data_IF_734804733830
#
_entry.id   IF_734804733830
#
_cell.length_a   1.000
_cell.length_b   1.000
_cell.length_c   1.000
_cell.angle_alpha   90.00
_cell.angle_beta   90.00
_cell.angle_gamma   90.00
#
_symmetry.space_group_name_H-M   'P 1'
#
loop_
_entity.id
_entity.type
_entity.pdbx_description
1 polymer ?
#
# COMPACT_ATOMS: atom_id res chain seq x y z
N UNK A 1 -10.05 3.45 6.12
CA UNK A 1 -8.73 3.04 6.60
C UNK A 1 -7.85 4.51 6.69
N UNK A 2 -7.00 4.99 6.76
CA UNK A 2 -6.74 6.51 7.32
C UNK A 2 -6.37 6.84 5.97
N UNK A 3 -6.61 6.44 4.48
CA UNK A 3 -6.56 7.07 3.06
C UNK A 3 -7.90 7.35 2.60
N UNK A 4 -8.84 7.05 3.83
CA UNK A 4 -10.51 6.88 3.00
C UNK A 4 -11.52 7.88 4.24
N UNK A 5 -10.13 8.52 5.22
CA UNK A 5 -10.49 9.68 6.28
C UNK A 5 -10.37 11.10 5.55
N UNK A 6 -11.55 11.47 5.20
CA UNK A 6 -11.84 12.63 4.69
C UNK A 6 -10.70 13.68 5.46
N UNK A 7 -10.51 14.01 6.84
CA UNK A 7 -9.41 15.08 7.35
C UNK A 7 -7.60 14.82 6.75
N UNK A 8 -8.02 13.49 6.27
CA UNK A 8 -6.24 13.48 5.78
C UNK A 8 -6.28 14.20 4.31
N UNK A 9 -6.86 14.48 3.84
CA UNK A 9 -7.20 14.58 2.10
C UNK A 9 -6.11 14.11 1.39
N UNK A 10 -6.68 12.42 1.10
CA UNK A 10 -5.68 11.94 0.58
C UNK A 10 -6.87 10.98 -0.48
N UNK A 11 -7.76 11.29 -0.43
CA UNK A 11 -8.58 10.52 -1.62
C UNK A 11 -8.63 10.97 -2.94
N UNK A 12 -8.06 11.87 -3.26
CA UNK A 12 -7.60 12.93 -4.37
C UNK A 12 -6.46 11.98 -5.54
N UNK A 13 -5.88 10.84 -5.16
CA UNK A 13 -5.14 10.12 -5.66
C UNK A 13 -5.41 9.69 -7.06
N UNK A 14 -6.40 9.00 -6.63
CA UNK A 14 -6.88 8.00 -8.22
C UNK A 14 -7.31 8.91 -9.24
N UNK A 15 -7.93 10.37 -9.03
CA UNK A 15 -8.33 11.41 -9.90
C UNK A 15 -6.74 11.96 -10.09
N UNK A 16 -6.06 12.52 -9.83
CA UNK A 16 -4.58 12.65 -10.03
C UNK A 16 -4.22 11.90 -11.11
N UNK A 17 -3.04 10.15 -10.59
CA UNK A 17 -3.25 9.22 -11.56
C UNK A 17 -3.92 9.50 -13.00
N UNK A 18 -5.33 9.80 -13.08
CA UNK A 18 -5.84 9.52 -14.35
C UNK A 18 -5.69 10.82 -15.01
N UNK A 19 -4.97 11.95 -14.67
CA UNK A 19 -5.36 12.99 -14.81
C UNK A 19 -3.14 12.67 -15.71
N UNK A 20 -2.29 12.09 -15.24
CA UNK A 20 -1.12 11.55 -14.94
C UNK A 20 -1.20 10.78 -15.85
N UNK A 21 -2.04 9.95 -16.20
CA UNK A 21 -2.01 8.78 -17.44
C UNK A 21 -2.20 9.49 -19.41
N UNK A 22 -2.89 10.85 -18.85
CA UNK A 22 -3.15 11.43 -20.25
C UNK A 22 -1.90 11.90 -21.05
N UNK A 23 -0.76 12.56 -19.47
CA UNK A 23 0.13 13.64 -19.38
C UNK A 23 0.97 13.03 -20.83
N UNK A 24 1.79 13.87 -21.20
CA UNK A 24 2.81 13.94 -21.98
C UNK A 24 4.17 13.95 -21.67
N UNK A 25 4.05 14.79 -20.86
CA UNK A 25 5.16 15.09 -19.96
C UNK A 25 5.60 14.52 -18.98
N UNK A 26 6.06 13.73 -18.43
CA UNK A 26 7.38 12.64 -17.84
C UNK A 26 6.59 11.44 -17.36
N UNK A 27 5.40 10.70 -17.91
CA UNK A 27 4.40 10.24 -17.85
C UNK A 27 4.40 8.76 -19.00
N UNK A 28 4.28 7.62 -18.73
CA UNK A 28 4.21 6.82 -19.39
C UNK A 28 3.46 7.15 -20.77
N UNK A 29 2.07 7.63 -20.45
CA UNK A 29 1.09 8.26 -21.47
C UNK A 29 0.46 7.14 -21.68
N UNK A 30 -0.24 6.40 -20.29
CA UNK A 30 -1.08 5.47 -20.52
C UNK A 30 -1.97 5.30 -21.33
N UNK A 31 -2.80 6.63 -21.38
CA UNK A 31 -4.44 6.64 -22.12
C UNK A 31 -4.03 8.11 -23.09
N UNK A 32 -5.01 8.18 -24.11
CA UNK A 32 -4.54 8.72 -25.35
C UNK A 32 -5.40 9.84 -24.76
N UNK A 33 -5.83 11.07 -25.80
CA UNK A 33 -6.24 12.41 -25.46
C UNK A 33 -7.76 12.41 -26.15
N UNK A 34 -7.74 10.82 -26.58
CA UNK A 34 -9.56 10.61 -27.49
C UNK A 34 -10.31 9.40 -25.87
N UNK A 35 -9.27 9.52 -24.88
CA UNK A 35 -9.46 8.33 -23.82
C UNK A 35 -8.94 7.12 -23.81
N UNK A 36 -8.59 6.29 -25.07
CA UNK A 36 -8.31 4.81 -25.19
C UNK A 36 -6.89 4.68 -24.35
N UNK A 37 -7.44 3.49 -23.90
CA UNK A 37 -6.13 3.04 -23.31
C UNK A 37 -5.11 2.54 -23.88
N UNK A 38 -3.77 2.68 -23.72
CA UNK A 38 -2.47 2.10 -24.86
C UNK A 38 -2.23 0.74 -23.84
N UNK A 39 -2.68 -0.60 -24.07
CA UNK A 39 -2.74 -1.46 -23.46
C UNK A 39 -1.64 -1.80 -23.29
N UNK A 40 -0.64 -2.30 -24.11
CA UNK A 40 1.00 -2.70 -23.88
C UNK A 40 1.34 -1.80 -23.02
N UNK A 41 1.13 -0.29 -22.59
CA UNK A 41 1.39 0.17 -21.44
C UNK A 41 1.31 0.37 -20.71
N UNK A 42 -0.39 0.37 -20.41
CA UNK A 42 -0.89 0.33 -18.80
C UNK A 42 -0.25 -1.29 -18.49
N UNK A 43 -0.50 -2.86 -19.26
CA UNK A 43 0.67 -3.66 -18.73
C UNK A 43 2.09 -3.65 -18.72
N UNK A 44 2.63 -2.98 -18.91
CA UNK A 44 4.11 -2.51 -18.34
C UNK A 44 4.15 -1.92 -16.85
N UNK A 45 3.16 -0.63 -17.24
CA UNK A 45 2.97 0.46 -15.97
C UNK A 45 2.29 -0.63 -14.56
N UNK A 46 1.52 -1.68 -14.90
CA UNK A 46 1.41 -2.99 -13.61
C UNK A 46 2.18 -3.75 -13.87
N UNK A 47 3.03 -4.26 -14.31
CA UNK A 47 4.39 -5.01 -14.21
C UNK A 47 5.67 -4.00 -12.99
N UNK A 48 5.79 -2.79 -13.34
CA UNK A 48 6.54 -1.91 -12.68
C UNK A 48 5.69 -1.85 -10.96
N UNK A 49 4.42 -1.50 -11.48
CA UNK A 49 3.64 -1.16 -9.56
C UNK A 49 3.79 -2.76 -8.79
N UNK A 50 3.91 -3.76 -9.48
CA UNK A 50 3.75 -5.03 -9.10
C UNK A 50 5.62 -4.93 -8.52
N UNK A 51 6.28 -5.09 -9.37
CA UNK A 51 8.12 -5.07 -8.85
C UNK A 51 8.19 -3.75 -7.70
N UNK A 52 7.34 -2.60 -7.66
CA UNK A 52 7.58 -1.79 -6.59
C UNK A 52 6.63 -2.37 -5.24
N UNK A 53 5.90 -3.05 -5.55
CA UNK A 53 4.90 -3.68 -4.34
C UNK A 53 5.99 -4.33 -3.47
N UNK A 54 6.65 -5.18 -4.28
CA UNK A 54 7.70 -6.40 -3.92
C UNK A 54 8.73 -6.41 -3.10
N UNK A 55 9.50 -5.05 -3.98
CA UNK A 55 10.27 -3.59 -2.89
C UNK A 55 9.70 -3.43 -1.96
N UNK A 56 8.60 -2.33 -1.85
CA UNK A 56 7.91 -1.96 -0.63
C UNK A 56 7.62 -3.40 0.47
N UNK A 57 7.20 -3.93 0.45
CA UNK A 57 6.97 -5.09 1.24
C UNK A 57 8.52 -5.86 1.72
N UNK A 58 9.26 -6.04 1.16
CA UNK A 58 10.46 -6.52 1.53
C UNK A 58 11.59 -5.45 2.00
N UNK A 59 11.67 -4.01 1.91
CA UNK A 59 11.77 -2.85 2.72
C UNK A 59 11.19 -3.17 4.48
N UNK A 60 9.61 -3.10 4.02
CA UNK A 60 9.00 -3.04 5.28
C UNK A 60 9.45 -3.97 6.33
N UNK A 61 9.65 -5.28 5.27
CA UNK A 61 9.85 -6.67 6.26
C UNK A 61 11.75 -6.30 7.25
N UNK A 62 12.64 -5.66 6.29
CA UNK A 62 13.54 -5.60 6.76
C UNK A 62 13.62 -4.36 7.58
N UNK A 63 13.37 -3.44 7.52
CA UNK A 63 13.22 -2.43 8.46
C UNK A 63 11.66 -2.42 9.36
N UNK A 64 11.38 -3.35 9.95
CA UNK A 64 10.96 -3.71 11.16
C UNK A 64 11.59 -4.23 12.27
N UNK A 65 12.54 -4.49 12.17
CA UNK A 65 13.94 -4.91 12.90
C UNK A 65 13.94 -6.81 13.28
N UNK A 66 13.72 -7.42 14.30
CA UNK A 66 13.60 -9.01 13.75
C UNK A 66 12.94 -9.50 12.92
N UNK A 67 13.06 -9.98 11.45
CA UNK A 67 12.18 -10.00 10.71
C UNK A 67 11.33 -11.06 10.85
N UNK A 68 10.14 -11.01 10.95
CA UNK A 68 8.98 -11.34 11.09
C UNK A 68 9.09 -12.64 10.36
N UNK A 69 8.57 -13.91 10.62
CA UNK A 69 8.42 -14.97 9.86
C UNK A 69 7.91 -14.45 8.27
N UNK A 70 8.05 -15.29 7.31
CA UNK A 70 8.04 -14.92 6.27
C UNK A 70 6.29 -14.66 5.53
N UNK A 71 5.59 -15.91 6.38
CA UNK A 71 3.88 -15.84 6.46
C UNK A 71 3.44 -14.66 7.64
N UNK A 72 4.05 -13.86 8.57
CA UNK A 72 4.03 -12.49 9.25
C UNK A 72 3.46 -11.33 7.72
N UNK A 73 4.67 -10.79 7.24
CA UNK A 73 4.76 -9.82 6.27
C UNK A 73 3.46 -10.01 5.04
N UNK A 74 3.05 -11.62 4.30
CA UNK A 74 1.74 -11.61 3.81
C UNK A 74 0.74 -11.01 4.03
N UNK A 75 0.50 -10.87 5.36
CA UNK A 75 -0.67 -10.75 5.97
C UNK A 75 -1.30 -9.24 5.91
N UNK A 76 -0.13 -8.61 5.86
CA UNK A 76 -0.49 -7.11 6.14
C UNK A 76 -1.75 -6.53 5.50
N UNK A 77 -2.51 -6.00 6.11
CA UNK A 77 -3.79 -5.56 5.38
C UNK A 77 -3.83 -3.73 5.92
N UNK A 78 -4.06 -2.89 4.88
CA UNK A 78 -4.30 -1.57 5.12
C UNK A 78 -5.70 -1.10 5.13
N UNK A 79 -6.90 -2.11 4.72
CA UNK A 79 -7.89 -2.08 4.90
C UNK A 79 -8.67 -3.20 5.94
N UNK A 80 -9.63 -2.64 6.65
CA UNK A 80 -10.17 -3.74 7.54
C UNK A 80 -11.00 -4.85 7.05
N UNK A 81 -10.95 -6.25 6.73
CA UNK A 81 -11.85 -7.21 5.75
C UNK A 81 -12.86 -7.64 7.32
N UNK A 82 -13.44 -8.72 6.36
CA UNK A 82 -14.60 -9.14 7.12
C UNK A 82 -14.31 -10.13 8.25
N UNK A 83 -13.27 -10.71 8.40
CA UNK A 83 -12.69 -11.67 8.97
C UNK A 83 -11.55 -10.74 10.31
N UNK A 84 -10.88 -9.75 9.37
CA UNK A 84 -9.59 -9.51 10.03
C UNK A 84 -9.28 -8.27 9.63
N UNK A 85 -9.02 -7.03 10.75
CA UNK A 85 -8.45 -5.72 10.67
C UNK A 85 -7.18 -5.30 10.35
N UNK A 86 -7.02 -3.97 9.66
CA UNK A 86 -6.12 -3.34 9.13
C UNK A 86 -5.00 -3.73 10.01
N UNK A 87 -3.45 -3.72 9.80
CA UNK A 87 -2.40 -3.73 10.09
C UNK A 87 -1.59 -2.14 9.95
N UNK A 88 -2.34 -1.65 8.88
CA UNK A 88 -1.28 -0.42 9.19
C UNK A 88 -2.36 0.75 9.32
N UNK A 89 -1.30 1.97 10.31
CA UNK A 89 -2.28 3.15 11.02
C UNK A 89 -0.76 4.02 10.86
N UNK A 90 -1.39 5.50 11.55
CA UNK A 90 -1.10 6.23 11.48
C UNK A 90 -1.08 7.11 12.60
N UNK A 91 0.28 6.81 13.75
CA UNK A 91 0.09 7.27 14.56
C UNK A 91 1.25 8.50 15.18
N UNK A 92 0.72 9.85 15.47
CA UNK A 92 2.18 11.30 15.81
C UNK A 92 2.60 11.36 14.21
N UNK A 93 1.75 11.12 13.42
CA UNK A 93 2.46 11.57 12.00
C UNK A 93 3.05 10.10 11.33
N UNK A 94 3.97 9.29 12.03
CA UNK A 94 4.70 8.41 11.48
C UNK A 94 3.88 6.95 11.49
N UNK A 95 3.92 6.43 9.97
CA UNK A 95 3.23 5.20 9.59
C UNK A 95 3.71 3.76 11.00
N UNK A 96 2.80 2.50 11.12
CA UNK A 96 2.63 2.07 11.86
C UNK A 96 2.55 0.81 11.20
N UNK A 97 2.56 -0.64 11.84
CA UNK A 97 2.38 -1.79 11.44
C UNK A 97 2.09 -2.84 12.54
N UNK A 98 1.31 -3.13 12.71
CA UNK A 98 0.64 -3.92 13.69
C UNK A 98 0.59 -5.26 13.06
N UNK A 99 1.39 -6.16 13.47
CA UNK A 99 1.20 -7.75 13.38
C UNK A 99 0.62 -8.37 14.88
N UNK A 100 -0.07 -9.33 14.37
CA UNK A 100 -0.41 -10.27 15.64
C UNK A 100 0.07 -11.86 15.31
N UNK A 101 0.80 -12.02 16.19
CA UNK A 101 1.17 -13.40 16.47
C UNK A 101 0.69 -14.46 17.21
N UNK A 102 0.36 -15.44 16.22
CA UNK A 102 -0.64 -16.38 16.88
C UNK A 102 -0.35 -17.82 17.84
N UNK A 103 1.33 -17.54 17.68
CA UNK A 103 1.84 -18.64 18.10
C UNK A 103 1.88 -19.17 19.58
N UNK A 104 1.49 -17.97 20.57
CA UNK A 104 1.33 -17.92 21.58
C UNK A 104 -0.43 -17.30 22.14
N UNK A 105 -1.27 -18.03 21.07
CA UNK A 105 -2.70 -18.59 21.66
C UNK A 105 -2.78 -19.41 22.30
N UNK A 106 -2.10 -20.68 22.28
CA UNK A 106 -2.03 -22.07 23.44
C UNK A 106 -1.74 -21.32 24.28
N UNK A 107 -0.71 -20.24 24.85
CA UNK A 107 0.20 -20.01 26.28
C UNK A 107 -0.49 -18.88 26.78
N UNK A 108 -1.10 -17.89 26.22
CA UNK A 108 -1.44 -16.69 26.38
C UNK A 108 -3.29 -16.12 26.89
N UNK A 109 -4.27 -16.74 25.93
CA UNK A 109 -5.70 -16.79 25.67
C UNK A 109 -5.69 -15.61 24.77
N UNK A 110 -4.76 -14.60 24.24
CA UNK A 110 -4.56 -13.62 23.44
C UNK A 110 -3.36 -13.90 22.77
N UNK A 111 -3.78 -12.79 21.64
CA UNK A 111 -2.61 -13.21 20.43
C UNK A 111 -1.58 -12.01 20.94
N UNK A 112 -0.24 -11.95 20.90
CA UNK A 112 0.48 -10.84 20.97
C UNK A 112 0.75 -9.85 19.79
N UNK A 113 0.40 -8.66 20.25
CA UNK A 113 -0.06 -7.62 19.55
C UNK A 113 1.62 -6.87 19.07
N UNK A 114 2.41 -6.45 18.63
CA UNK A 114 3.26 -5.81 18.48
C UNK A 114 3.36 -4.89 17.13
N UNK A 115 3.62 -3.79 17.80
CA UNK A 115 3.40 -2.36 17.14
C UNK A 115 4.85 -2.00 16.48
N UNK A 116 5.10 -1.70 15.52
CA UNK A 116 6.24 -1.30 14.71
C UNK A 116 6.20 -0.04 13.72
N UNK A 117 6.60 0.93 13.98
CA UNK A 117 7.19 1.94 13.53
C UNK A 117 8.01 1.90 12.30
N UNK A 118 7.94 2.39 10.50
CA UNK A 118 8.52 2.35 9.53
C UNK A 118 9.40 3.83 10.00
N UNK A 119 10.40 3.71 9.27
CA UNK A 119 11.31 4.51 9.22
C UNK A 119 10.17 5.87 8.56
N UNK A 120 10.72 7.38 8.67
CA UNK A 120 10.00 8.05 7.78
C UNK A 120 9.70 7.92 6.17
N UNK A 121 10.82 8.03 5.81
CA UNK A 121 10.87 7.54 4.20
C UNK A 121 10.04 6.87 3.69
N UNK A 122 10.27 5.37 3.99
CA UNK A 122 9.42 4.16 4.00
C UNK A 122 7.83 4.44 4.01
N UNK A 123 7.66 5.17 5.66
CA UNK A 123 6.51 6.02 5.76
C UNK A 123 5.25 6.40 5.05
N UNK A 124 6.25 7.01 3.98
CA UNK A 124 5.94 8.48 3.26
C UNK A 124 5.59 7.76 1.82
N UNK A 125 6.64 6.98 1.46
CA UNK A 125 6.51 6.03 0.27
C UNK A 125 5.12 5.00 0.21
N UNK A 126 4.83 4.11 1.54
CA UNK A 126 3.91 3.94 1.44
C UNK A 126 2.70 4.35 1.59
N UNK A 127 2.01 5.71 2.37
CA UNK A 127 1.32 6.60 1.86
C UNK A 127 1.23 6.88 0.83
N UNK A 128 2.11 7.30 -0.17
CA UNK A 128 2.07 7.25 -1.57
C UNK A 128 1.44 6.52 -2.37
N UNK A 129 1.57 5.32 -2.14
CA UNK A 129 1.24 3.78 -2.68
C UNK A 129 -0.10 3.57 -2.64
N UNK A 130 -0.81 3.49 -1.67
CA UNK A 130 -1.83 3.35 -0.80
C UNK A 130 -3.04 4.47 -1.03
N UNK A 131 -2.37 6.12 -1.26
CA UNK A 131 -3.47 6.77 -1.60
C UNK A 131 -3.28 7.32 -3.45
N UNK A 132 -2.25 7.13 -4.00
CA UNK A 132 -1.98 7.33 -5.22
C UNK A 132 -2.15 5.78 -6.62
N UNK A 133 -1.29 4.63 -5.85
CA UNK A 133 -1.08 4.22 -6.87
C UNK A 133 -2.04 2.60 -6.91
N UNK A 134 -2.48 2.60 -5.52
CA UNK A 134 -3.39 1.27 -5.27
C UNK A 134 -4.76 1.28 -6.00
N UNK A 135 -5.35 2.87 -5.44
CA UNK A 135 -6.52 2.55 -6.28
C UNK A 135 -6.51 3.08 -7.83
N UNK A 136 -5.35 3.03 -8.52
CA UNK A 136 -4.92 3.64 -9.84
C UNK A 136 -5.24 2.25 -10.60
N UNK A 137 -4.59 1.13 -9.89
CA UNK A 137 -4.43 0.11 -10.35
C UNK A 137 -5.44 -0.72 -9.84
N UNK A 138 -6.43 -0.87 -8.95
CA UNK A 138 -7.51 -1.43 -8.69
C UNK A 138 -8.48 -1.06 -9.78
N UNK A 139 -8.00 0.38 -10.31
CA UNK A 139 -9.23 1.00 -11.57
C UNK A 139 -9.22 0.51 -12.71
N UNK A 140 -7.45 0.30 -13.19
CA UNK A 140 -7.31 -0.51 -14.71
C UNK A 140 -6.86 -2.00 -14.95
N UNK A 141 -7.65 -2.56 -13.67
CA UNK A 141 -8.01 -4.47 -13.35
C UNK A 141 -9.78 -4.79 -14.01
N UNK A 142 -10.51 -3.40 -13.81
CA UNK A 142 -12.08 -3.58 -14.03
C UNK A 142 -12.04 -3.21 -15.23
#
# INVERSE_FOLDING_TARGET
SFVTNAANRLSNGLAWMLRQARSKEGGMQLQTVDGRWRGRKVRQYLRQVDRFRELLVAGVHIEQGQPGRGSEVTTIRFRNGVLQDRNVFIVGGAVMTVVRYHKSQSQWDKPKVVPRFLPPRLGQIMVLYLSYLQPFQEYLLV
#
